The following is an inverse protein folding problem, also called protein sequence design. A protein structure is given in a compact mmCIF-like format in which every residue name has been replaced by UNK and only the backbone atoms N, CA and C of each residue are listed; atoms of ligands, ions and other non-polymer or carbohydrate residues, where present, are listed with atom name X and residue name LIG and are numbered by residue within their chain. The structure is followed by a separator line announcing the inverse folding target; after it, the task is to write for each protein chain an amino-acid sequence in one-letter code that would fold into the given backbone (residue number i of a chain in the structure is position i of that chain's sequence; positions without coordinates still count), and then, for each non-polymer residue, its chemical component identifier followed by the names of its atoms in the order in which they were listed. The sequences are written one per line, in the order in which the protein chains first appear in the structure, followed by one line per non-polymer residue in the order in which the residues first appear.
data_IF_571485360729
#
_entry.id   IF_571485360729
#
_cell.length_a   1.000
_cell.length_b   1.000
_cell.length_c   1.000
_cell.angle_alpha   90.00
_cell.angle_beta   90.00
_cell.angle_gamma   90.00
#
_symmetry.space_group_name_H-M   'P 1'
#
loop_
_entity.id
_entity.type
_entity.pdbx_description
1 polymer ?
#
# COMPACT_ATOMS: atom_id res chain seq x y z
N UNK A 1 -5.35 14.26 -4.02
CA UNK A 1 -4.22 14.90 -4.50
C UNK A 1 -3.38 13.55 -5.09
N UNK A 2 -2.91 12.90 -4.28
CA UNK A 2 -1.94 11.93 -4.89
C UNK A 2 -3.08 11.00 -5.91
N UNK A 3 -3.82 10.32 -6.03
CA UNK A 3 -4.52 9.25 -7.06
C UNK A 3 -4.52 10.12 -8.14
N UNK A 4 -4.92 11.35 -8.39
CA UNK A 4 -4.89 12.19 -9.83
C UNK A 4 -3.71 12.65 -10.07
N UNK A 5 -2.19 12.66 -9.36
CA UNK A 5 -1.04 12.39 -10.14
C UNK A 5 -0.28 11.60 -10.34
N UNK A 6 -0.47 10.75 -9.42
CA UNK A 6 0.34 9.16 -9.55
C UNK A 6 0.22 8.70 -11.31
N UNK A 7 1.42 8.57 -11.63
CA UNK A 7 1.55 7.36 -12.88
C UNK A 7 1.34 6.19 -12.42
N UNK A 8 0.29 5.29 -13.71
CA UNK A 8 0.41 3.79 -13.63
C UNK A 8 1.31 3.33 -12.59
N UNK A 9 1.10 1.57 -12.02
CA UNK A 9 1.98 1.69 -11.39
C UNK A 9 3.40 2.10 -9.92
N UNK A 10 2.74 3.66 -10.04
CA UNK A 10 3.31 4.41 -8.91
C UNK A 10 3.33 3.68 -7.68
N UNK A 11 3.97 3.76 -6.36
CA UNK A 11 3.61 3.57 -5.11
C UNK A 11 3.27 5.28 -3.99
N UNK A 12 2.53 4.54 -3.20
CA UNK A 12 2.39 5.61 -2.45
C UNK A 12 2.84 5.61 -0.79
N UNK A 13 3.64 6.69 -0.53
CA UNK A 13 4.04 6.64 1.00
C UNK A 13 3.27 7.60 2.20
N UNK A 14 2.46 7.57 2.51
CA UNK A 14 2.29 8.35 3.90
C UNK A 14 2.31 8.45 5.20
N UNK A 15 2.56 9.10 5.60
CA UNK A 15 3.11 9.30 7.57
C UNK A 15 1.59 9.61 7.89
N UNK A 16 1.25 8.87 9.30
CA UNK A 16 0.04 8.48 9.55
C UNK A 16 0.48 8.70 10.91
N UNK A 17 -0.93 8.87 12.28
CA UNK A 17 -1.07 8.00 13.34
C UNK A 17 -1.43 7.14 13.42
N UNK A 18 -1.20 6.16 14.63
CA UNK A 18 -2.15 5.01 14.59
C UNK A 18 -3.37 5.62 15.80
N UNK A 19 -4.25 5.38 14.74
CA UNK A 19 -5.81 5.86 15.41
C UNK A 19 -6.71 4.73 14.73
N UNK A 20 -8.02 4.93 15.11
CA UNK A 20 -9.06 4.38 14.68
C UNK A 20 -9.37 4.62 13.17
N UNK A 21 -9.42 5.89 12.93
CA UNK A 21 -8.85 5.70 11.14
C UNK A 21 -8.38 5.34 10.25
N UNK A 22 -7.17 4.96 10.52
CA UNK A 22 -6.19 5.05 9.83
C UNK A 22 -6.84 3.35 9.21
N UNK A 23 -7.06 2.84 9.63
CA UNK A 23 -7.95 1.23 8.96
C UNK A 23 -8.69 1.47 8.34
N UNK A 24 -9.99 2.10 8.28
CA UNK A 24 -10.58 2.64 7.14
C UNK A 24 -9.70 3.58 5.87
N UNK A 25 -9.11 4.16 6.33
CA UNK A 25 -8.13 5.07 5.16
C UNK A 25 -7.46 4.13 4.42
N UNK A 26 -6.39 3.27 5.27
CA UNK A 26 -5.59 1.94 4.52
C UNK A 26 -6.84 0.94 3.53
N UNK A 27 -8.09 0.74 3.22
CA UNK A 27 -9.08 -0.29 3.31
C UNK A 27 -9.79 1.17 1.61
N UNK A 28 -9.76 2.33 1.84
CA UNK A 28 -9.85 3.63 0.85
C UNK A 28 -8.67 3.21 -0.32
N UNK A 29 -7.20 3.54 0.26
CA UNK A 29 -6.16 3.40 -0.46
C UNK A 29 -6.02 2.33 -1.10
N UNK A 30 -6.82 1.15 -0.63
CA UNK A 30 -6.66 -0.29 -1.53
C UNK A 30 -7.49 -0.52 -2.48
N UNK A 31 -8.10 0.09 -2.82
CA UNK A 31 -9.19 0.33 -3.83
C UNK A 31 -8.40 0.64 -4.96
N UNK A 32 -7.67 1.37 -5.05
CA UNK A 32 -6.76 1.87 -5.79
C UNK A 32 -4.75 1.26 -6.39
N UNK A 33 -4.82 0.28 -6.13
CA UNK A 33 -3.61 -0.29 -5.89
C UNK A 33 -3.61 -1.73 -5.92
N UNK A 34 -2.68 -2.23 -6.53
CA UNK A 34 -3.28 -3.97 -7.38
C UNK A 34 -1.41 -4.54 -7.63
N UNK A 35 -0.38 -3.63 -7.13
CA UNK A 35 1.02 -3.98 -7.46
C UNK A 35 1.75 -5.35 -6.53
N UNK A 36 2.25 -5.87 -6.74
CA UNK A 36 2.95 -7.27 -5.78
C UNK A 36 3.88 -6.43 -4.68
N UNK A 37 3.96 -6.72 -3.63
CA UNK A 37 4.46 -6.21 -2.38
C UNK A 37 6.05 -6.88 -2.42
N UNK A 38 6.25 -7.87 -3.23
CA UNK A 38 7.05 -9.02 -3.06
C UNK A 38 7.47 -9.25 -4.67
N UNK A 39 8.49 -7.95 -5.24
CA UNK A 39 9.14 -8.56 -6.80
C UNK A 39 10.66 -9.44 -6.50
N UNK A 40 10.95 -9.77 -5.37
CA UNK A 40 12.28 -10.44 -4.97
C UNK A 40 12.57 -11.55 -4.29
N UNK A 41 10.90 -12.82 -4.17
CA UNK A 41 11.68 -13.89 -3.43
C UNK A 41 11.87 -14.78 -4.53
N UNK A 42 12.95 -14.80 -5.06
CA UNK A 42 13.57 -16.18 -6.26
C UNK A 42 12.86 -16.86 -6.63
N UNK A 43 13.18 -17.16 -7.75
CA UNK A 43 12.82 -18.73 -8.28
C UNK A 43 13.19 -19.83 -7.89
N UNK A 44 13.08 -19.89 -6.54
CA UNK A 44 13.13 -21.48 -5.77
C UNK A 44 11.98 -22.33 -4.92
N UNK A 45 11.66 -23.64 -5.47
CA UNK A 45 10.45 -23.92 -4.19
C UNK A 45 8.96 -23.54 -4.94
N UNK A 46 8.47 -24.16 -5.64
CA UNK A 46 7.00 -24.73 -6.36
C UNK A 46 6.29 -25.23 -4.91
N UNK A 47 5.56 -24.80 -4.24
CA UNK A 47 5.05 -25.27 -2.83
C UNK A 47 4.06 -24.19 -2.74
N UNK A 48 2.51 -24.87 -2.68
CA UNK A 48 1.43 -24.46 -2.64
C UNK A 48 1.10 -23.09 -3.07
N UNK A 49 0.47 -22.37 -4.11
CA UNK A 49 -0.45 -21.47 -4.53
C UNK A 49 -1.50 -21.59 -3.46
N UNK A 50 -0.91 -21.04 -2.44
CA UNK A 50 -2.27 -20.26 -1.65
C UNK A 50 -2.65 -19.52 -0.87
N UNK A 51 -4.06 -19.05 -1.95
CA UNK A 51 -4.95 -17.77 -2.27
C UNK A 51 -4.87 -16.76 -1.49
N UNK A 52 -3.72 -16.58 -1.07
CA UNK A 52 -3.88 -15.15 0.36
C UNK A 52 -2.62 -13.71 -0.92
N UNK A 53 -3.94 -12.80 -0.61
CA UNK A 53 -3.59 -11.62 -1.53
C UNK A 53 -2.51 -11.09 -0.93
N UNK A 54 -1.51 -10.61 -1.41
CA UNK A 54 -0.37 -10.25 -1.34
C UNK A 54 -0.72 -8.83 -1.07
N UNK A 55 -1.07 -8.05 0.30
CA UNK A 55 -1.36 -6.93 0.10
C UNK A 55 -0.98 -5.51 -0.25
N UNK A 56 -1.43 -5.13 -1.18
CA UNK A 56 -0.62 -3.84 -2.05
C UNK A 56 -0.66 -2.95 -0.92
N UNK A 57 -1.15 -2.88 -0.07
CA UNK A 57 -0.86 -1.76 1.24
C UNK A 57 -1.31 -2.31 2.30
N UNK A 58 0.03 -1.65 3.17
CA UNK A 58 1.03 -2.11 4.44
C UNK A 58 0.97 -0.81 5.49
N UNK A 59 0.77 -1.35 6.35
CA UNK A 59 1.38 -0.19 7.55
C UNK A 59 2.81 -0.85 7.39
N UNK A 60 3.52 0.20 7.90
CA UNK A 60 4.97 0.41 8.44
C UNK A 60 5.41 1.22 9.68
N UNK A 61 6.09 0.44 10.65
CA UNK A 61 6.64 1.30 11.89
C UNK A 61 8.31 1.56 11.10
N UNK A 62 9.02 2.11 10.65
CA UNK A 62 10.21 2.42 10.18
C UNK A 62 11.06 2.36 11.53
N UNK A 63 12.34 1.62 11.07
CA UNK A 63 13.53 1.78 12.57
C UNK A 63 13.68 3.26 12.86
N UNK A 64 13.59 3.96 11.74
CA UNK A 64 13.95 5.74 12.44
C UNK A 64 12.81 5.79 12.50
N UNK A 65 11.34 5.77 13.01
CA UNK A 65 10.70 6.12 14.16
C UNK A 65 11.00 6.27 15.44
N UNK A 66 10.47 6.84 16.46
CA UNK A 66 10.18 6.45 17.78
C UNK A 66 9.50 5.21 18.14
N UNK A 67 10.11 4.39 18.62
CA UNK A 67 9.24 3.41 19.39
C UNK A 67 8.06 3.32 20.15
N UNK A 68 7.93 4.94 21.08
CA UNK A 68 7.28 4.89 21.83
C UNK A 68 6.07 5.73 20.90
N UNK A 69 5.99 6.08 20.14
CA UNK A 69 5.25 7.01 18.99
C UNK A 69 4.32 6.22 18.13
N UNK A 70 3.12 7.04 18.53
CA UNK A 70 2.35 5.90 17.21
C UNK A 70 2.38 7.00 16.13
N UNK A 71 3.65 7.02 15.78
CA UNK A 71 3.61 7.58 14.23
C UNK A 71 3.81 6.03 13.27
N UNK A 72 3.22 5.91 12.44
CA UNK A 72 3.21 4.83 10.85
C UNK A 72 3.16 5.22 9.92
N UNK A 73 3.24 4.49 8.91
CA UNK A 73 3.55 4.83 7.75
C UNK A 73 2.76 3.99 6.74
N UNK A 74 1.51 4.52 6.33
CA UNK A 74 0.86 3.35 5.09
C UNK A 74 1.74 3.71 3.57
N UNK A 75 2.19 2.33 3.36
CA UNK A 75 2.27 2.17 1.80
C UNK A 75 1.38 1.27 0.97
N UNK A 76 1.46 2.25 0.16
CA UNK A 76 0.69 1.13 -1.27
C UNK A 76 1.47 1.12 -2.52
N UNK A 77 1.71 -0.24 -2.95
CA UNK A 77 2.65 -0.29 -4.91
C UNK A 77 1.43 -0.62 -5.62
N UNK A 78 1.95 0.28 -6.64
CA UNK A 78 0.84 -0.45 -8.04
C UNK A 78 0.06 0.33 -8.32
N UNK A 79 -0.16 1.61 -8.14
CA UNK A 79 -1.44 2.22 -8.54
C UNK A 79 -1.86 1.60 -9.76
N UNK A 80 -3.16 1.44 -10.06
CA UNK A 80 -4.01 1.19 -10.80
C UNK A 80 -5.08 2.43 -11.20
N UNK A 81 -4.52 3.49 -12.22
CA UNK A 81 -5.84 4.14 -12.44
C UNK A 81 -7.25 2.95 -12.85
N UNK A 82 -7.72 3.24 -12.03
CA UNK A 82 -9.45 2.83 -12.56
C UNK A 82 -9.87 4.27 -12.92
N UNK A 83 -11.12 4.28 -13.95
CA UNK A 83 -11.64 5.22 -14.91
C UNK A 83 -12.19 6.27 -14.29
N UNK A 84 -12.36 6.76 -12.91
CA UNK A 84 -12.67 7.88 -12.05
C UNK A 84 -12.08 9.21 -12.50
N UNK A 85 -10.66 8.30 -13.94
CA UNK A 85 -10.85 10.37 -14.37
C UNK A 85 -11.73 10.93 -15.07
N UNK A 86 -12.67 10.73 -14.98
CA UNK A 86 -14.07 11.71 -15.34
C UNK A 86 -14.76 12.55 -14.13
N UNK A 87 -13.50 13.12 -13.36
CA UNK A 87 -14.00 14.54 -12.49
C UNK A 87 -12.88 15.19 -12.89
N UNK A 88 -13.57 15.92 -13.81
CA UNK A 88 -13.17 17.23 -14.27
C UNK A 88 -14.48 18.06 -13.69
#
# INVERSE_FOLDING_TARGET
LAIRVSSPGASLVIKLWQCPEAEPFRKLVSQFYRGPWDHLSSKKNAQKILTTPTKCVRFLKPMASRSDSAEIYLVAKGFVPNHAQQLK
#
